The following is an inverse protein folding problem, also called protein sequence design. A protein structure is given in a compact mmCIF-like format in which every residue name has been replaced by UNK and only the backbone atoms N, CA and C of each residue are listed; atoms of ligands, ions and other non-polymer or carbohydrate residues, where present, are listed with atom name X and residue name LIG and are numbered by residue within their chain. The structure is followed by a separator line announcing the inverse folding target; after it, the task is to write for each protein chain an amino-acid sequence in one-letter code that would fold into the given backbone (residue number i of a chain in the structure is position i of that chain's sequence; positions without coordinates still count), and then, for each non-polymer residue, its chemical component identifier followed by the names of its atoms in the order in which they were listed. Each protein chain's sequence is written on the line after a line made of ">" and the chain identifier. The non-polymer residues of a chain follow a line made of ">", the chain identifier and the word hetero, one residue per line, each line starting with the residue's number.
data_IF_153075883440
#
_entry.id   IF_153075883440
#
_cell.length_a   1.000
_cell.length_b   1.000
_cell.length_c   1.000
_cell.angle_alpha   90.00
_cell.angle_beta   90.00
_cell.angle_gamma   90.00
#
_symmetry.space_group_name_H-M   'P 1'
#
loop_
_entity.id
_entity.type
_entity.pdbx_description
1 polymer ?
#
# COMPACT_ATOMS: atom_id res chain seq x y z
N UNK A 1 -11.35 26.95 -11.89
CA UNK A 1 -11.49 25.69 -12.49
C UNK A 1 -10.86 25.34 -11.08
N UNK A 2 -9.47 25.35 -10.54
CA UNK A 2 -8.61 24.59 -9.83
C UNK A 2 -9.71 25.35 -8.01
N UNK A 3 -10.01 26.34 -7.91
CA UNK A 3 -10.54 26.77 -6.45
C UNK A 3 -11.37 26.52 -6.69
N UNK A 4 -12.60 26.28 -7.47
CA UNK A 4 -14.02 25.46 -7.43
C UNK A 4 -13.93 24.37 -7.22
N UNK A 5 -13.30 23.66 -7.62
CA UNK A 5 -13.39 21.67 -7.25
C UNK A 5 -12.77 21.47 -5.83
N UNK A 6 -12.32 22.39 -5.39
CA UNK A 6 -11.66 21.96 -3.95
C UNK A 6 -10.32 21.01 -4.15
N UNK A 7 -9.66 20.69 -5.54
CA UNK A 7 -8.47 20.04 -5.95
C UNK A 7 -7.43 20.16 -4.85
N UNK A 8 -6.99 20.43 -3.86
CA UNK A 8 -5.60 20.12 -3.63
C UNK A 8 -4.86 18.91 -3.16
N UNK A 9 -3.44 19.01 -3.84
CA UNK A 9 -2.78 17.87 -3.46
C UNK A 9 -2.07 17.84 -1.65
N UNK A 10 -2.00 16.20 -1.70
CA UNK A 10 -1.45 16.24 -0.39
C UNK A 10 0.00 16.07 -0.09
N UNK A 11 0.76 17.07 0.95
CA UNK A 11 2.24 16.76 0.74
C UNK A 11 2.77 15.10 1.27
N UNK A 12 3.88 14.56 0.64
CA UNK A 12 4.29 13.33 1.02
C UNK A 12 4.15 12.85 2.03
N UNK A 13 4.90 13.80 2.81
CA UNK A 13 5.21 13.80 4.06
C UNK A 13 4.10 13.47 5.36
N UNK A 14 2.90 14.35 4.96
CA UNK A 14 1.53 13.95 5.36
C UNK A 14 0.80 12.79 4.79
N UNK A 15 0.88 12.38 3.81
CA UNK A 15 0.27 11.10 3.43
C UNK A 15 1.25 9.65 4.43
N UNK A 16 2.35 9.99 4.33
CA UNK A 16 3.19 8.94 5.05
C UNK A 16 2.45 8.86 6.09
N UNK A 17 2.95 10.04 7.38
CA UNK A 17 2.56 10.00 8.35
C UNK A 17 1.16 9.22 8.89
N UNK A 18 0.02 10.21 8.03
CA UNK A 18 -1.13 9.56 8.24
C UNK A 18 -1.66 7.77 7.55
N UNK A 19 -0.69 7.35 6.68
CA UNK A 19 -0.56 5.97 6.65
C UNK A 19 -0.17 5.21 7.52
N UNK A 20 1.05 5.56 7.98
CA UNK A 20 1.77 4.88 9.22
C UNK A 20 0.72 5.24 10.75
N UNK A 21 0.60 6.15 11.15
CA UNK A 21 -0.32 6.23 12.25
C UNK A 21 -1.34 5.17 11.87
N UNK A 22 -2.82 5.12 11.00
CA UNK A 22 -3.73 4.24 10.54
C UNK A 22 -3.09 2.81 10.54
N UNK A 23 -1.86 2.46 10.41
CA UNK A 23 -1.66 0.99 10.11
C UNK A 23 -1.36 0.58 11.27
N UNK A 24 -0.42 1.27 12.14
CA UNK A 24 0.01 1.09 13.55
C UNK A 24 -1.16 1.16 14.53
N UNK A 25 -2.04 2.33 14.21
CA UNK A 25 -3.31 2.10 15.27
C UNK A 25 -4.30 1.02 14.75
N UNK A 26 -4.64 0.33 13.71
CA UNK A 26 -5.16 -0.42 13.47
C UNK A 26 -4.46 -2.40 13.80
N UNK A 27 -3.21 -2.47 13.61
CA UNK A 27 -2.02 -3.16 14.00
C UNK A 27 -2.09 -3.65 15.95
N UNK A 28 -2.05 -2.11 16.24
CA UNK A 28 -2.11 -1.76 17.88
C UNK A 28 -0.49 -1.42 18.16
N UNK A 29 -0.11 -0.47 18.99
CA UNK A 29 0.54 0.46 19.40
C UNK A 29 1.63 -0.54 20.30
N UNK A 30 2.10 -1.63 19.94
CA UNK A 30 3.24 -2.33 20.56
C UNK A 30 4.58 -1.87 20.25
N UNK A 31 5.31 -2.26 20.87
CA UNK A 31 7.20 -1.98 20.42
C UNK A 31 7.18 -2.87 19.49
N UNK A 32 6.81 -3.58 19.14
CA UNK A 32 6.87 -4.46 17.55
C UNK A 32 6.85 -4.25 16.56
N UNK A 33 4.97 -3.47 16.82
CA UNK A 33 4.41 -3.31 15.69
C UNK A 33 5.20 -1.76 15.29
N UNK A 34 5.84 -1.01 16.11
CA UNK A 34 6.49 0.37 16.06
C UNK A 34 7.73 0.25 15.52
N UNK A 35 8.47 -1.00 15.64
CA UNK A 35 10.17 -1.13 14.97
C UNK A 35 9.93 -1.84 13.27
N UNK A 36 8.00 -2.38 13.10
CA UNK A 36 8.47 -2.51 11.38
C UNK A 36 8.55 -0.97 10.50
N UNK A 37 7.91 -0.15 11.17
CA UNK A 37 8.18 1.31 10.42
C UNK A 37 9.26 2.29 10.52
N UNK A 38 10.35 1.24 11.26
CA UNK A 38 11.62 1.59 10.96
C UNK A 38 12.72 1.33 10.08
N UNK A 39 13.58 2.36 9.75
CA UNK A 39 14.23 1.73 8.26
C UNK A 39 15.33 0.81 8.63
N UNK A 40 15.58 0.95 9.78
CA UNK A 40 16.97 -0.24 10.42
C UNK A 40 15.92 -1.37 11.15
N UNK A 41 15.01 -1.72 10.64
CA UNK A 41 14.02 -3.11 11.14
C UNK A 41 14.96 -3.92 10.51
N UNK A 42 15.06 -5.32 11.61
CA UNK A 42 15.65 -6.41 11.26
C UNK A 42 14.60 -7.72 11.85
N UNK A 43 14.51 -8.99 10.74
CA UNK A 43 13.80 -9.60 11.31
C UNK A 43 14.39 -10.54 12.62
N UNK A 44 13.45 -10.76 13.53
CA UNK A 44 13.98 -11.40 14.83
C UNK A 44 12.85 -12.89 14.65
N UNK A 45 13.96 -13.64 14.67
CA UNK A 45 13.12 -15.55 14.70
C UNK A 45 12.41 -15.31 15.40
N UNK A 46 12.60 -14.77 17.10
CA UNK A 46 11.75 -15.02 17.96
C UNK A 46 10.20 -14.33 18.17
N UNK A 47 10.14 -13.78 17.22
CA UNK A 47 9.08 -12.99 16.75
C UNK A 47 8.15 -13.76 15.76
N UNK A 48 8.44 -15.04 15.61
CA UNK A 48 8.15 -15.36 14.31
C UNK A 48 6.50 -15.67 14.08
N UNK A 49 5.95 -15.70 15.33
CA UNK A 49 4.28 -16.01 15.25
C UNK A 49 3.64 -14.67 15.42
N UNK A 50 4.11 -13.63 15.93
CA UNK A 50 3.18 -12.44 15.85
C UNK A 50 3.53 -11.78 14.53
N UNK A 51 4.67 -11.69 13.88
CA UNK A 51 5.30 -11.60 12.46
C UNK A 51 3.82 -11.98 11.71
N UNK A 52 3.82 -13.63 11.23
CA UNK A 52 2.60 -14.32 10.89
C UNK A 52 1.55 -13.72 11.07
N UNK A 53 0.67 -13.29 12.75
CA UNK A 53 -0.31 -12.98 12.87
C UNK A 53 -0.44 -11.73 12.15
N UNK A 54 1.08 -10.82 12.37
CA UNK A 54 0.65 -9.15 11.98
C UNK A 54 0.67 -8.98 9.64
N UNK A 55 1.39 -9.99 9.62
CA UNK A 55 1.25 -10.66 8.09
C UNK A 55 -0.28 -11.28 7.57
N UNK A 56 -1.40 -12.10 8.21
CA UNK A 56 -2.27 -11.88 7.90
C UNK A 56 -3.54 -11.08 8.54
N UNK A 57 -3.11 -10.01 9.55
CA UNK A 57 -3.86 -8.91 9.86
C UNK A 57 -4.02 -7.93 8.72
N UNK A 58 -2.67 -7.92 7.79
CA UNK A 58 -2.48 -6.94 7.04
C UNK A 58 -2.72 -6.81 5.37
N UNK A 59 -3.00 -8.40 5.19
CA UNK A 59 -3.65 -9.10 3.91
C UNK A 59 -5.22 -9.02 4.15
N UNK A 60 -5.59 -8.89 5.25
CA UNK A 60 -7.11 -9.26 5.21
C UNK A 60 -7.18 -7.60 6.01
N UNK A 61 -6.56 -6.63 5.83
CA UNK A 61 -6.82 -5.12 5.63
C UNK A 61 -8.08 -4.84 4.88
N UNK A 62 -9.54 -4.14 5.32
CA UNK A 62 -9.92 -3.29 4.53
C UNK A 62 -9.90 -1.49 4.93
N UNK A 63 -9.14 -0.49 3.57
CA UNK A 63 -9.20 0.79 3.90
C UNK A 63 -9.45 1.38 2.96
N UNK A 64 -10.53 2.17 3.36
CA UNK A 64 -11.60 3.17 2.09
C UNK A 64 -11.15 4.71 2.28
N UNK A 65 -10.42 5.68 0.98
CA UNK A 65 -10.81 6.86 0.78
C UNK A 65 -11.87 7.32 0.25
N UNK A 66 -12.64 7.78 0.69
CA UNK A 66 -13.84 8.33 0.10
C UNK A 66 -13.74 9.63 -0.41
N UNK A 67 -12.85 10.42 -0.76
CA UNK A 67 -12.13 11.48 -1.42
C UNK A 67 -10.74 10.81 -1.86
N UNK A 68 -10.63 10.42 -2.68
CA UNK A 68 -9.50 9.66 -3.48
C UNK A 68 -8.58 10.34 -4.09
N UNK A 69 -9.12 11.60 -4.74
CA UNK A 69 -8.67 12.15 -5.97
C UNK A 69 -7.47 11.47 -6.44
N UNK A 70 -5.97 12.14 -6.85
CA UNK A 70 -5.84 11.27 -7.74
C UNK A 70 -4.87 10.25 -6.95
N UNK A 71 -5.30 9.64 -6.17
CA UNK A 71 -4.74 8.19 -5.36
C UNK A 71 -3.54 8.54 -4.39
N UNK A 72 -3.26 9.95 -3.85
CA UNK A 72 -2.28 10.70 -3.16
C UNK A 72 -2.18 9.10 -2.02
N UNK A 73 -3.14 8.86 -0.70
CA UNK A 73 -3.31 8.37 -0.03
C UNK A 73 -3.17 6.69 0.38
N UNK A 74 -4.62 6.04 -1.16
CA UNK A 74 -4.43 4.56 -2.03
C UNK A 74 -3.11 4.15 -2.08
N UNK A 75 -1.93 5.21 -2.96
CA UNK A 75 -0.50 4.72 -3.43
C UNK A 75 0.09 4.74 -2.17
N UNK A 76 -0.07 5.68 -0.99
CA UNK A 76 0.74 5.45 0.28
C UNK A 76 0.65 4.44 0.95
N UNK A 77 -0.65 4.35 1.10
CA UNK A 77 -1.39 2.95 1.70
C UNK A 77 -0.29 1.54 0.88
N UNK A 78 -0.46 1.57 0.11
CA UNK A 78 -0.15 0.32 -0.73
C UNK A 78 1.80 0.04 -0.80
N UNK A 79 1.93 1.27 -0.77
CA UNK A 79 3.58 1.08 -0.69
C UNK A 79 3.83 0.91 0.70
N UNK A 80 3.30 1.42 1.71
CA UNK A 80 3.59 1.06 2.74
C UNK A 80 3.26 -0.61 3.31
N UNK A 81 1.88 -0.83 2.79
CA UNK A 81 1.80 -2.56 3.43
C UNK A 81 2.50 -3.38 2.84
N UNK A 82 3.09 -2.91 1.50
CA UNK A 82 4.39 -3.85 0.76
C UNK A 82 5.97 -3.28 1.04
N UNK A 83 5.97 -2.52 1.56
CA UNK A 83 7.42 -2.34 2.88
C UNK A 83 7.01 -3.30 3.74
N UNK A 84 6.27 -2.96 4.46
CA UNK A 84 5.95 -3.97 6.23
C UNK A 84 5.89 -5.54 5.78
N UNK A 85 5.30 -5.38 4.82
CA UNK A 85 4.74 -7.72 4.19
C UNK A 85 6.23 -7.58 3.83
N UNK A 86 7.05 -7.01 2.80
CA UNK A 86 8.08 -7.54 2.22
C UNK A 86 9.25 -7.44 3.71
N UNK A 87 9.08 -6.75 4.20
CA UNK A 87 10.28 -7.19 5.95
C UNK A 87 9.83 -8.11 6.48
N UNK A 88 8.59 -8.42 6.37
CA UNK A 88 8.35 -10.03 7.15
C UNK A 88 8.11 -11.34 6.38
N UNK A 89 7.88 -11.00 5.35
CA UNK A 89 7.54 -12.12 4.40
C UNK A 89 8.72 -12.20 3.34
N UNK A 90 10.40 -11.80 3.16
CA UNK A 90 10.93 -11.44 2.20
C UNK A 90 11.50 -12.38 1.02
N UNK A 91 10.83 -13.35 1.08
CA UNK A 91 10.63 -14.44 -0.32
C UNK A 91 9.16 -14.34 -0.93
N UNK A 92 8.45 -13.90 -0.71
CA UNK A 92 7.13 -13.18 -1.00
C UNK A 92 7.53 -12.24 -2.53
N UNK A 93 6.83 -12.38 -3.70
CA UNK A 93 6.94 -11.17 -4.52
C UNK A 93 6.22 -10.18 -4.58
N UNK A 94 7.70 -9.01 -4.77
CA UNK A 94 6.16 -7.74 -3.99
C UNK A 94 5.12 -7.87 -5.64
N UNK A 95 5.19 -7.85 -6.55
CA UNK A 95 4.17 -8.25 -7.70
C UNK A 95 3.02 -8.80 -6.71
N UNK A 96 3.26 -10.18 -6.65
CA UNK A 96 2.25 -10.57 -6.17
C UNK A 96 1.65 -9.94 -4.64
N UNK A 97 2.24 -9.13 -3.93
CA UNK A 97 1.73 -8.20 -2.66
C UNK A 97 1.18 -7.27 -3.14
N UNK A 98 1.96 -6.41 -3.96
CA UNK A 98 0.42 -5.10 -4.81
C UNK A 98 -0.30 -5.59 -5.15
N UNK A 99 -0.28 -7.17 -6.28
CA UNK A 99 -1.82 -7.29 -6.80
C UNK A 99 -2.90 -7.87 -5.34
N UNK A 100 -2.28 -8.74 -4.41
CA UNK A 100 -2.83 -8.98 -3.63
C UNK A 100 -3.98 -7.93 -2.91
N UNK A 101 -2.83 -6.97 -2.25
CA UNK A 101 -3.37 -5.72 -1.83
C UNK A 101 -4.31 -4.55 -2.74
N UNK A 102 -4.09 -4.42 -4.01
CA UNK A 102 -5.12 -3.80 -4.83
C UNK A 102 -5.95 -4.59 -5.00
N UNK A 103 -6.28 -5.78 -5.14
CA UNK A 103 -7.22 -6.47 -5.46
C UNK A 103 -8.50 -6.67 -4.08
N UNK A 104 -7.86 -6.51 -3.05
CA UNK A 104 -8.57 -7.22 -1.64
C UNK A 104 -7.92 -5.79 -0.50
N UNK A 105 -7.44 -4.94 -0.32
CA UNK A 105 -7.07 -4.00 1.01
C UNK A 105 -7.59 -2.38 0.67
N UNK A 106 -6.98 -2.39 -0.32
CA UNK A 106 -7.56 -0.97 -0.97
C UNK A 106 -8.80 -0.35 -1.63
N UNK A 107 -9.03 0.47 -1.10
CA UNK A 107 -10.91 1.09 -2.25
C UNK A 107 -10.90 2.64 -2.00
N UNK A 108 -10.80 2.81 -3.27
CA UNK A 108 -11.04 4.43 -3.20
C UNK A 108 -12.64 5.12 -3.99
N UNK A 109 -13.12 6.33 -3.68
CA UNK A 109 -14.42 6.67 -4.35
C UNK A 109 -13.85 8.24 -4.01
N UNK A 110 -14.23 9.09 -5.41
CA UNK A 110 -14.27 10.16 -6.01
C UNK A 110 -14.96 10.87 -6.63
N UNK A 111 -15.79 11.91 -6.42
CA UNK A 111 -16.86 12.60 -7.05
C UNK A 111 -16.37 12.94 -8.23
N UNK A 112 -15.55 13.06 -8.41
CA UNK A 112 -14.72 13.14 -10.09
C UNK A 112 -14.31 12.09 -10.80
N UNK A 113 -15.02 11.54 -11.58
CA UNK A 113 -14.67 10.19 -12.27
C UNK A 113 -13.35 10.10 -13.00
N UNK A 114 -12.88 11.02 -13.51
CA UNK A 114 -11.18 11.21 -13.86
C UNK A 114 -9.80 11.24 -12.74
N UNK A 115 -10.32 11.52 -11.73
CA UNK A 115 -9.54 11.36 -10.38
C UNK A 115 -9.64 10.20 -9.56
N UNK A 116 -10.63 9.27 -10.19
CA UNK A 116 -10.65 8.10 -9.90
C UNK A 116 -9.78 6.76 -10.99
N UNK A 117 -10.32 7.50 -12.11
CA UNK A 117 -9.59 6.55 -13.18
C UNK A 117 -7.75 6.96 -13.22
N UNK A 118 -7.20 8.44 -12.67
CA UNK A 118 -5.89 8.57 -12.41
C UNK A 118 -5.04 7.60 -11.57
N UNK A 119 -6.37 7.57 -10.45
CA UNK A 119 -5.51 6.39 -9.02
C UNK A 119 -5.71 4.94 -9.68
N UNK A 120 -6.92 4.79 -10.63
CA UNK A 120 -6.66 3.09 -10.95
C UNK A 120 -5.20 2.98 -12.05
N UNK A 121 -5.57 3.64 -12.79
CA UNK A 121 -4.07 4.26 -13.80
C UNK A 121 -2.46 4.35 -13.20
N UNK A 122 -2.29 4.63 -11.88
CA UNK A 122 -0.96 4.61 -10.91
C UNK A 122 -0.78 3.31 -10.19
N UNK A 123 -2.72 2.49 -10.32
CA UNK A 123 -2.45 1.02 -9.38
C UNK A 123 -1.48 0.20 -10.32
N UNK A 124 -2.18 0.30 -11.32
CA UNK A 124 -1.62 -0.66 -12.66
C UNK A 124 -0.43 -0.43 -12.98
N UNK A 125 0.30 0.92 -13.15
CA UNK A 125 1.88 1.11 -13.61
C UNK A 125 3.05 0.70 -12.32
N UNK A 126 1.91 0.83 -10.62
CA UNK A 126 3.03 0.42 -10.14
C UNK A 126 2.72 -1.33 -9.98
N UNK A 127 1.96 -2.08 -10.51
CA UNK A 127 1.56 -3.47 -10.48
C UNK A 127 3.22 -3.64 -11.70
N UNK A 128 2.89 -3.16 -13.31
CA UNK A 128 3.71 -3.45 -13.91
C UNK A 128 5.15 -3.25 -14.01
N UNK A 129 5.35 -2.02 -13.23
CA UNK A 129 6.80 -2.15 -12.96
C UNK A 129 7.35 -3.45 -12.11
N UNK A 130 6.81 -4.11 -11.30
CA UNK A 130 7.34 -5.36 -10.89
C UNK A 130 6.70 -6.68 -11.87
N UNK A 131 6.40 -6.42 -12.90
CA UNK A 131 5.90 -7.83 -13.71
C UNK A 131 7.17 -8.17 -14.31
N UNK A 132 7.74 -9.27 -13.86
CA UNK A 132 8.52 -10.46 -15.01
C UNK A 132 8.09 -10.40 -16.57
N UNK A 133 9.17 -10.09 -17.18
CA UNK A 133 8.66 -9.87 -18.41
C UNK A 133 9.52 -11.00 -19.12
N UNK A 134 8.37 -12.11 -19.95
CA UNK A 134 8.79 -13.36 -20.27
C UNK A 134 8.71 -13.46 -21.87
N UNK A 135 10.00 -13.06 -21.98
CA UNK A 135 10.06 -12.89 -24.26
C UNK A 135 9.72 -13.92 -24.77
N UNK A 136 8.55 -15.00 -24.16
CA UNK A 136 8.32 -16.14 -25.05
C UNK A 136 7.07 -15.56 -25.29
N UNK A 137 6.17 -14.59 -24.84
CA UNK A 137 5.28 -14.29 -24.85
C UNK A 137 5.13 -13.33 -25.45
N UNK A 138 3.75 -13.38 -26.75
CA UNK A 138 3.60 -11.87 -27.56
C UNK A 138 3.73 -10.79 -27.22
N UNK A 139 3.14 -10.34 -25.97
CA UNK A 139 3.53 -9.12 -25.11
C UNK A 139 4.29 -8.99 -23.82
N UNK A 140 5.39 -10.25 -23.96
CA UNK A 140 6.45 -10.18 -22.81
C UNK A 140 5.64 -10.70 -21.81
N UNK A 141 4.62 -10.85 -21.48
CA UNK A 141 3.71 -11.06 -19.68
C UNK A 141 2.52 -10.38 -19.70
#
# INVERSE_FOLDING_TARGET
>A
ARNQSGSFYTPREIVNYMVDESIMSYLGKSELTKSLFSEDFQLDAAHKEEYAAIADKLKNIKVLDPACGSGAFPMGLLNRLVDILHKIEPTESIYNLKLAIIENCVYGSDIQSIAAQITKLRFFISLICDCEKDPSKPNFG
#
